data_IF_151699074199
#
_entry.id   IF_151699074199
#
_cell.length_a   1.000
_cell.length_b   1.000
_cell.length_c   1.000
_cell.angle_alpha   90.00
_cell.angle_beta   90.00
_cell.angle_gamma   90.00
#
_symmetry.space_group_name_H-M   'P 1'
#
loop_
_entity.id
_entity.type
_entity.pdbx_description
1 polymer ?
#
# COMPACT_ATOMS: atom_id res chain seq x y z
N UNK A 1 38.88 24.07 83.24
CA UNK A 1 39.70 23.15 82.98
C UNK A 1 39.08 21.65 83.43
N UNK A 2 38.40 21.21 82.50
CA UNK A 2 38.03 19.90 82.60
C UNK A 2 38.89 18.36 81.57
N UNK A 3 39.70 18.29 82.21
CA UNK A 3 40.67 16.93 81.69
C UNK A 3 40.23 16.40 80.93
N UNK A 4 39.19 16.28 79.87
CA UNK A 4 38.56 15.09 79.19
C UNK A 4 39.31 13.68 78.89
N UNK A 5 39.67 12.41 79.98
CA UNK A 5 40.50 11.46 78.81
C UNK A 5 39.54 10.99 78.45
N UNK A 6 40.53 10.52 76.91
CA UNK A 6 40.83 10.30 75.76
C UNK A 6 40.56 7.93 76.14
N UNK A 7 39.40 7.46 75.85
CA UNK A 7 39.43 5.98 76.30
C UNK A 7 39.67 5.85 74.73
N UNK A 8 40.79 5.02 75.13
CA UNK A 8 40.97 3.88 73.48
C UNK A 8 40.53 3.11 73.53
N UNK A 9 39.29 2.81 72.59
CA UNK A 9 38.53 1.67 72.02
C UNK A 9 39.41 1.06 71.08
N UNK A 10 39.81 -0.21 71.47
CA UNK A 10 40.69 -1.33 70.49
C UNK A 10 39.61 -2.10 69.95
N UNK A 11 39.10 -2.08 68.73
CA UNK A 11 38.34 -2.96 68.00
C UNK A 11 39.03 -4.28 67.15
N UNK A 12 38.36 -5.35 67.49
CA UNK A 12 38.73 -6.89 67.31
C UNK A 12 38.82 -6.77 65.44
N UNK A 13 40.49 -7.42 64.96
CA UNK A 13 40.49 -7.13 63.72
C UNK A 13 39.55 -8.76 63.59
N UNK A 14 38.62 -8.75 62.55
CA UNK A 14 37.66 -9.57 61.93
C UNK A 14 38.44 -10.56 60.98
N UNK A 15 39.02 -11.86 61.23
CA UNK A 15 39.76 -12.80 60.17
C UNK A 15 38.94 -12.59 58.76
N UNK A 16 39.79 -11.97 57.82
CA UNK A 16 39.30 -12.03 56.24
C UNK A 16 39.31 -13.33 56.07
N UNK A 17 38.03 -14.08 55.84
CA UNK A 17 37.82 -15.34 55.02
C UNK A 17 38.60 -15.57 53.00
N UNK A 18 39.35 -16.11 53.04
CA UNK A 18 40.14 -16.29 51.71
C UNK A 18 39.33 -16.62 50.71
N UNK A 19 38.36 -15.22 50.09
CA UNK A 19 37.48 -16.47 49.22
C UNK A 19 38.34 -16.69 47.90
N UNK A 20 37.92 -17.57 47.56
CA UNK A 20 38.62 -18.36 46.36
C UNK A 20 38.18 -17.29 45.03
N UNK A 21 38.82 -16.72 44.52
CA UNK A 21 38.70 -15.50 43.04
C UNK A 21 38.56 -16.84 42.43
N UNK A 22 37.45 -16.41 41.39
CA UNK A 22 37.42 -17.01 39.79
C UNK A 22 38.11 -16.93 39.02
N UNK A 23 38.96 -18.09 38.99
CA UNK A 23 40.09 -18.35 37.31
C UNK A 23 40.32 -17.28 36.44
N UNK A 24 40.85 -16.86 35.97
CA UNK A 24 41.22 -16.21 34.96
C UNK A 24 40.55 -16.66 33.66
N UNK A 25 40.24 -18.35 33.44
CA UNK A 25 40.72 -19.30 32.55
C UNK A 25 38.67 -18.81 32.79
N UNK A 26 38.41 -19.43 33.66
CA UNK A 26 36.45 -19.06 33.80
C UNK A 26 36.07 -17.86 33.49
N UNK A 27 36.59 -16.42 34.01
CA UNK A 27 36.04 -15.27 33.57
C UNK A 27 36.03 -15.24 31.82
N UNK A 28 37.62 -15.89 30.90
CA UNK A 28 37.63 -16.05 30.16
C UNK A 28 37.09 -16.91 28.69
N UNK A 29 36.42 -17.41 29.10
CA UNK A 29 35.48 -18.65 28.49
C UNK A 29 34.24 -17.82 28.96
N UNK A 30 33.72 -17.49 29.78
CA UNK A 30 32.72 -16.54 29.91
C UNK A 30 32.25 -15.41 28.74
N UNK A 31 33.32 -14.51 29.29
CA UNK A 31 33.85 -13.32 28.07
C UNK A 31 33.60 -14.03 26.39
N UNK A 32 34.06 -14.85 26.24
CA UNK A 32 34.56 -15.41 24.92
C UNK A 32 32.55 -15.88 24.16
N UNK A 33 32.09 -16.64 25.34
CA UNK A 33 30.47 -17.23 25.05
C UNK A 33 29.70 -16.24 24.32
N UNK A 34 29.91 -15.19 25.92
CA UNK A 34 29.13 -13.91 25.11
C UNK A 34 29.35 -12.66 24.46
N UNK A 35 30.90 -12.66 23.57
CA UNK A 35 31.13 -12.61 22.60
C UNK A 35 30.86 -13.23 21.10
N UNK A 36 30.67 -14.23 21.38
CA UNK A 36 29.91 -15.22 20.23
C UNK A 36 28.60 -15.21 20.31
N UNK A 37 27.74 -15.29 21.45
CA UNK A 37 26.31 -14.52 21.34
C UNK A 37 25.91 -13.43 21.19
N UNK A 38 26.70 -12.53 21.37
CA UNK A 38 25.82 -10.84 20.87
C UNK A 38 26.65 -11.17 19.27
N UNK A 39 27.67 -11.33 18.88
CA UNK A 39 28.21 -11.81 17.14
C UNK A 39 26.99 -12.77 16.62
N UNK A 40 26.53 -13.48 17.21
CA UNK A 40 25.80 -14.28 16.28
C UNK A 40 24.37 -14.18 16.63
N UNK A 41 23.83 -13.05 17.11
CA UNK A 41 22.05 -12.58 17.12
C UNK A 41 22.61 -11.44 16.20
N UNK A 42 23.05 -10.44 16.48
CA UNK A 42 23.07 -9.49 15.74
C UNK A 42 23.57 -9.75 14.10
N UNK A 43 24.32 -11.05 13.86
CA UNK A 43 23.68 -11.32 12.02
C UNK A 43 22.83 -11.63 12.00
N UNK A 44 22.02 -12.84 13.04
CA UNK A 44 20.77 -13.21 12.95
C UNK A 44 20.08 -12.96 12.68
N UNK A 45 19.63 -11.56 13.04
CA UNK A 45 18.86 -10.37 12.59
C UNK A 45 18.57 -10.04 11.13
N UNK A 46 19.77 -9.84 10.92
CA UNK A 46 20.34 -9.48 9.40
C UNK A 46 19.95 -10.58 8.43
N UNK A 47 19.78 -12.17 9.37
CA UNK A 47 19.66 -13.46 8.20
C UNK A 47 18.43 -13.35 8.36
N UNK A 48 17.23 -12.83 9.00
CA UNK A 48 15.82 -13.03 8.94
C UNK A 48 15.56 -12.24 8.12
N UNK A 49 16.02 -10.72 8.49
CA UNK A 49 15.44 -9.22 7.76
C UNK A 49 15.05 -9.94 5.92
N UNK A 50 16.44 -10.41 5.59
CA UNK A 50 16.44 -10.87 4.23
C UNK A 50 15.88 -12.06 4.02
N UNK A 51 15.26 -13.23 4.61
CA UNK A 51 14.80 -14.20 4.62
C UNK A 51 13.06 -13.58 4.19
N UNK A 52 12.70 -12.66 5.61
CA UNK A 52 11.40 -11.95 4.80
C UNK A 52 11.42 -11.27 3.23
N UNK A 53 12.48 -10.74 3.27
CA UNK A 53 12.42 -10.27 1.88
C UNK A 53 12.48 -10.98 0.63
N UNK A 54 13.16 -12.17 0.82
CA UNK A 54 13.26 -12.96 -0.25
C UNK A 54 11.83 -14.13 -0.13
N UNK A 55 11.14 -14.09 0.97
CA UNK A 55 9.85 -14.72 0.87
C UNK A 55 8.96 -14.01 0.51
N UNK A 56 8.73 -12.78 0.71
CA UNK A 56 8.12 -11.58 -0.15
C UNK A 56 8.04 -11.74 -1.43
N UNK A 57 9.15 -11.96 -1.99
CA UNK A 57 9.76 -11.60 -3.68
C UNK A 57 9.01 -12.61 -3.86
N UNK A 58 9.37 -13.89 -3.45
CA UNK A 58 8.74 -15.34 -3.90
C UNK A 58 7.14 -15.45 -3.90
N UNK A 59 6.58 -14.81 -3.33
CA UNK A 59 4.91 -14.61 -3.08
C UNK A 59 4.51 -13.64 -4.21
N UNK A 60 5.56 -12.16 -4.65
CA UNK A 60 4.72 -11.29 -5.72
C UNK A 60 5.07 -12.61 -7.11
N UNK A 61 6.13 -13.56 -7.30
CA UNK A 61 6.11 -14.28 -8.15
C UNK A 61 5.50 -15.35 -8.37
N UNK A 62 4.87 -15.70 -7.40
CA UNK A 62 3.91 -17.02 -7.51
C UNK A 62 2.73 -16.46 -7.57
N UNK A 63 2.01 -15.13 -7.32
CA UNK A 63 0.80 -14.25 -7.77
C UNK A 63 1.26 -14.15 -9.15
N UNK A 64 2.35 -13.30 -9.75
CA UNK A 64 2.66 -13.57 -11.33
C UNK A 64 1.97 -14.87 -12.17
N UNK A 65 2.41 -15.82 -11.70
CA UNK A 65 2.50 -16.86 -12.57
C UNK A 65 1.09 -17.74 -12.22
N UNK A 66 0.27 -17.30 -11.02
CA UNK A 66 -0.88 -17.60 -11.60
C UNK A 66 -1.47 -16.68 -12.37
N UNK A 67 -1.98 -15.62 -12.08
CA UNK A 67 -2.08 -14.63 -13.29
C UNK A 67 -2.02 -15.35 -14.46
N UNK A 68 -0.86 -15.58 -14.89
CA UNK A 68 0.07 -16.24 -16.16
C UNK A 68 -1.05 -17.48 -16.65
N UNK A 69 -1.07 -18.37 -15.57
CA UNK A 69 -2.13 -19.51 -15.67
C UNK A 69 -3.16 -19.69 -15.73
N UNK A 70 -3.55 -18.72 -15.04
CA UNK A 70 -4.65 -18.18 -14.90
C UNK A 70 -5.56 -17.69 -16.43
N UNK A 71 -5.06 -16.98 -17.08
CA UNK A 71 -5.14 -16.52 -18.18
C UNK A 71 -4.87 -17.09 -19.67
N UNK A 72 -3.85 -18.09 -19.05
CA UNK A 72 -3.77 -19.29 -19.98
C UNK A 72 -4.98 -20.28 -20.43
N UNK A 73 -5.34 -20.87 -18.90
CA UNK A 73 -6.44 -21.35 -19.13
C UNK A 73 -7.74 -20.82 -19.06
N UNK A 74 -8.24 -20.11 -19.06
CA UNK A 74 -9.70 -19.20 -18.86
C UNK A 74 -9.74 -17.98 -20.10
N UNK A 75 -8.58 -17.69 -20.96
CA UNK A 75 -8.51 -16.53 -22.04
C UNK A 75 -8.95 -15.41 -21.06
N UNK A 76 -9.02 -15.26 -19.83
CA UNK A 76 -9.40 -13.47 -19.05
C UNK A 76 -8.42 -13.65 -17.78
N UNK A 77 -8.38 -12.27 -17.41
CA UNK A 77 -7.90 -11.85 -16.25
C UNK A 77 -8.90 -12.97 -15.37
N UNK A 78 -8.00 -12.65 -14.07
CA UNK A 78 -8.73 -13.08 -13.26
C UNK A 78 -9.21 -11.72 -12.02
N UNK A 79 -10.25 -12.06 -11.75
CA UNK A 79 -11.28 -10.60 -11.04
C UNK A 79 -12.17 -10.21 -12.31
N UNK A 80 -11.58 -10.05 -13.39
CA UNK A 80 -12.10 -9.58 -14.60
C UNK A 80 -13.35 -10.24 -15.24
N UNK A 81 -12.85 -11.80 -15.20
CA UNK A 81 -13.64 -12.85 -16.26
C UNK A 81 -15.21 -12.71 -15.89
N UNK A 82 -15.98 -13.10 -16.98
CA UNK A 82 -17.25 -13.07 -17.33
C UNK A 82 -17.75 -14.29 -17.02
N UNK A 83 -19.10 -14.88 -16.17
CA UNK A 83 -19.38 -16.15 -15.86
C UNK A 83 -18.23 -16.87 -15.67
N UNK A 84 -17.51 -16.60 -14.53
CA UNK A 84 -16.70 -17.19 -13.38
C UNK A 84 -17.90 -18.34 -13.02
N UNK A 85 -18.93 -18.09 -12.74
CA UNK A 85 -19.43 -18.99 -11.59
C UNK A 85 -20.00 -20.85 -12.80
N UNK A 86 -19.84 -20.19 -13.83
CA UNK A 86 -19.88 -21.32 -14.70
C UNK A 86 -18.94 -21.97 -14.71
N UNK A 87 -17.60 -21.21 -14.67
CA UNK A 87 -16.06 -21.95 -15.30
C UNK A 87 -14.84 -22.47 -14.70
N UNK A 88 -15.27 -21.84 -13.46
CA UNK A 88 -14.43 -22.07 -12.38
C UNK A 88 -15.10 -23.07 -11.23
N UNK A 89 -14.61 -24.39 -11.14
CA UNK A 89 -15.13 -25.41 -10.50
C UNK A 89 -15.22 -24.39 -9.12
N UNK A 90 -16.51 -24.80 -8.03
CA UNK A 90 -16.63 -24.67 -6.93
C UNK A 90 -16.97 -22.93 -6.68
N UNK A 91 -16.52 -22.18 -7.40
CA UNK A 91 -16.93 -20.86 -7.65
C UNK A 91 -18.50 -20.51 -7.47
N UNK A 92 -19.57 -20.97 -6.79
CA UNK A 92 -21.03 -20.96 -7.21
C UNK A 92 -21.71 -19.76 -6.42
N UNK A 93 -21.30 -18.81 -5.49
CA UNK A 93 -21.59 -18.10 -5.07
C UNK A 93 -20.52 -16.53 -5.02
N UNK A 94 -21.18 -15.65 -5.63
CA UNK A 94 -20.48 -14.30 -5.22
C UNK A 94 -19.44 -14.29 -6.33
N UNK A 95 -19.49 -14.84 -6.94
CA UNK A 95 -17.97 -15.00 -8.17
C UNK A 95 -17.94 -14.40 -9.37
N UNK A 96 -18.86 -13.96 -9.99
CA UNK A 96 -19.09 -13.00 -11.15
C UNK A 96 -18.86 -11.63 -11.00
N UNK A 97 -18.36 -11.05 -11.61
CA UNK A 97 -18.12 -9.51 -11.92
C UNK A 97 -19.36 -9.03 -11.93
N UNK A 98 -19.63 -7.03 -11.82
CA UNK A 98 -20.61 -6.67 -12.50
C UNK A 98 -21.10 -6.78 -13.69
N UNK A 99 -21.69 -7.24 -14.39
CA UNK A 99 -21.90 -7.77 -15.86
C UNK A 99 -21.48 -6.51 -16.95
N UNK A 100 -21.52 -4.74 -16.45
CA UNK A 100 -21.17 -3.61 -16.71
C UNK A 100 -19.75 -3.70 -16.90
N UNK A 101 -19.06 -4.06 -15.36
CA UNK A 101 -17.31 -4.20 -15.70
C UNK A 101 -16.82 -5.53 -16.27
N UNK A 102 -17.33 -6.38 -16.34
CA UNK A 102 -16.75 -7.83 -16.62
C UNK A 102 -16.63 -8.22 -18.09
N UNK A 103 -15.52 -8.44 -18.05
CA UNK A 103 -14.13 -8.62 -19.23
C UNK A 103 -13.83 -7.06 -19.89
N UNK A 104 -13.69 -6.51 -19.52
CA UNK A 104 -13.34 -5.05 -20.13
C UNK A 104 -12.01 -5.19 -19.86
N UNK A 105 -11.23 -5.53 -19.07
CA UNK A 105 -9.85 -5.55 -19.50
C UNK A 105 -8.85 -4.92 -18.15
N UNK A 106 -9.47 -4.60 -17.14
CA UNK A 106 -9.94 -4.21 -15.94
C UNK A 106 -9.09 -5.19 -14.99
N UNK A 107 -9.08 -4.24 -14.07
CA UNK A 107 -9.00 -5.00 -12.63
C UNK A 107 -9.11 -3.59 -11.51
N UNK A 108 -10.88 -3.70 -11.19
CA UNK A 108 -11.45 -2.64 -10.60
C UNK A 108 -11.37 -1.08 -11.76
N UNK A 109 -11.90 -0.07 -11.47
CA UNK A 109 -12.51 0.77 -12.27
C UNK A 109 -11.03 1.87 -13.53
N UNK A 110 -11.65 1.85 -14.44
CA UNK A 110 -10.46 2.93 -15.55
C UNK A 110 -9.60 3.85 -15.06
N UNK A 111 -9.25 4.30 -13.75
CA UNK A 111 -8.40 4.95 -12.94
C UNK A 111 -7.88 4.99 -12.22
N UNK A 112 -6.76 5.33 -11.52
CA UNK A 112 -5.99 4.96 -10.47
C UNK A 112 -6.00 5.26 -9.37
N UNK A 113 -7.53 5.85 -9.10
CA UNK A 113 -8.31 5.66 -7.78
C UNK A 113 -8.33 4.18 -7.55
N UNK A 114 -8.53 3.18 -7.95
CA UNK A 114 -8.71 1.73 -7.57
C UNK A 114 -7.32 1.45 -6.85
N UNK A 115 -6.04 2.03 -6.85
CA UNK A 115 -4.98 1.80 -6.61
C UNK A 115 -5.24 2.34 -5.45
N UNK A 116 -5.46 3.41 -5.23
CA UNK A 116 -5.23 4.41 -3.78
C UNK A 116 -6.52 4.24 -2.65
N UNK A 117 -8.04 4.15 -3.52
CA UNK A 117 -8.94 3.33 -2.82
C UNK A 117 -9.14 2.65 -1.76
N UNK A 118 -9.59 3.54 -0.25
CA UNK A 118 -10.66 2.80 0.39
C UNK A 118 -11.16 1.55 -0.40
N UNK A 119 -11.40 0.37 0.30
CA UNK A 119 -12.18 -1.14 -0.01
C UNK A 119 -12.99 -0.36 1.25
N UNK A 120 -14.41 0.02 0.91
CA UNK A 120 -15.23 0.95 2.01
C UNK A 120 -15.99 -0.49 2.71
N UNK A 121 -15.85 -0.46 3.46
CA UNK A 121 -16.49 -1.69 4.45
C UNK A 121 -18.15 -2.25 4.15
N UNK A 122 -18.96 -0.71 3.47
CA UNK A 122 -20.45 -0.81 3.34
C UNK A 122 -20.84 -1.61 2.29
N UNK A 123 -20.62 -2.19 1.26
CA UNK A 123 -21.05 -2.92 0.43
C UNK A 123 -20.87 -4.30 0.86
N UNK A 124 -21.92 -5.40 0.81
CA UNK A 124 -21.49 -6.96 0.59
C UNK A 124 -20.99 -7.19 -0.80
N UNK A 125 -19.98 -7.63 -0.69
CA UNK A 125 -18.90 -8.02 -1.60
C UNK A 125 -19.77 -9.44 -2.51
N UNK A 126 -20.38 -9.39 -3.76
CA UNK A 126 -20.18 -7.76 -4.80
C UNK A 126 -20.91 -7.01 -5.49
N UNK A 127 -21.53 -6.22 -4.53
CA UNK A 127 -22.66 -5.38 -5.09
C UNK A 127 -22.19 -4.10 -5.97
N UNK A 128 -20.79 -4.29 -5.98
CA UNK A 128 -20.10 -2.64 -6.92
C UNK A 128 -19.37 -3.25 -8.45
N UNK A 129 -19.11 -2.25 -9.28
CA UNK A 129 -18.06 -2.04 -10.55
C UNK A 129 -16.39 -2.41 -9.69
N UNK A 130 -16.00 -1.77 -8.69
CA UNK A 130 -15.00 -2.33 -7.60
C UNK A 130 -14.87 -3.17 -6.93
N UNK A 131 -15.44 -4.39 -7.56
CA UNK A 131 -15.48 -5.70 -6.35
C UNK A 131 -14.73 -6.36 -7.52
N UNK A 132 -14.12 -5.97 -8.26
CA UNK A 132 -13.10 -6.97 -9.18
C UNK A 132 -11.52 -7.28 -8.73
N UNK A 133 -10.94 -6.17 -7.64
CA UNK A 133 -9.90 -6.31 -7.34
C UNK A 133 -9.54 -7.33 -6.20
N UNK A 134 -11.08 -7.66 -5.52
CA UNK A 134 -11.71 -8.70 -4.57
C UNK A 134 -11.41 -9.90 -5.01
N UNK A 135 -12.56 -9.58 -5.98
CA UNK A 135 -12.54 -11.56 -6.54
C UNK A 135 -11.35 -11.67 -7.47
N UNK A 136 -10.46 -10.91 -8.07
CA UNK A 136 -9.35 -11.56 -7.96
C UNK A 136 -8.42 -12.41 -7.35
N UNK A 137 -8.62 -12.31 -5.96
CA UNK A 137 -7.67 -13.29 -5.28
C UNK A 137 -9.21 -14.57 -5.11
N UNK A 138 -10.23 -14.16 -5.43
CA UNK A 138 -10.80 -15.63 -5.38
C UNK A 138 -10.52 -16.50 -6.35
N UNK A 139 -10.98 -15.58 -7.39
CA UNK A 139 -10.78 -16.54 -9.05
C UNK A 139 -9.65 -17.36 -9.01
N UNK A 140 -8.16 -16.79 -7.98
CA UNK A 140 -7.46 -17.40 -8.48
C UNK A 140 -7.23 -18.51 -7.20
N UNK A 141 -7.80 -18.21 -6.01
CA UNK A 141 -7.79 -19.26 -5.11
C UNK A 141 -8.80 -20.35 -5.53
N UNK A 142 -9.88 -20.08 -6.21
CA UNK A 142 -10.77 -21.26 -6.48
C UNK A 142 -10.34 -21.80 -7.99
N UNK A 143 -9.85 -21.27 -8.75
CA UNK A 143 -8.45 -21.92 -9.59
C UNK A 143 -7.52 -23.35 -9.36
N UNK A 144 -7.10 -22.95 -8.08
CA UNK A 144 -6.17 -23.40 -6.84
C UNK A 144 -5.05 -23.27 -7.66
N UNK A 145 -4.65 -22.01 -7.77
CA UNK A 145 -4.01 -21.32 -8.45
C UNK A 145 -2.64 -20.54 -7.21
N UNK A 146 -3.45 -20.93 -6.23
CA UNK A 146 -3.20 -19.12 -4.53
C UNK A 146 -3.53 -20.12 -3.76
N UNK A 147 -2.69 -20.07 -2.41
CA UNK A 147 -3.26 -20.64 -1.21
C UNK A 147 -3.00 -19.31 -0.12
N UNK A 148 -3.34 -19.66 1.05
CA UNK A 148 -3.23 -18.45 2.46
C UNK A 148 -4.34 -17.50 2.30
N UNK A 149 -5.61 -17.11 1.42
CA UNK A 149 -6.70 -16.66 1.67
C UNK A 149 -7.51 -17.90 1.56
N UNK A 150 -8.76 -17.10 2.11
CA UNK A 150 -9.97 -17.68 2.06
C UNK A 150 -11.35 -17.24 1.22
N UNK A 151 -12.25 -18.27 0.87
CA UNK A 151 -13.01 -17.36 0.68
C UNK A 151 -14.18 -16.67 1.86
N UNK A 152 -14.38 -17.11 2.93
CA UNK A 152 -15.48 -16.62 3.99
C UNK A 152 -15.60 -15.60 4.23
N UNK A 153 -15.27 -13.90 3.50
CA UNK A 153 -15.82 -12.77 3.61
C UNK A 153 -16.72 -12.24 2.22
N UNK A 154 -16.33 -13.35 1.13
CA UNK A 154 -17.59 -13.22 0.10
C UNK A 154 -18.76 -14.16 0.55
N UNK A 155 -18.11 -15.48 1.21
CA UNK A 155 -19.58 -16.21 1.20
C UNK A 155 -20.56 -15.76 2.17
N UNK A 156 -20.09 -14.78 3.09
CA UNK A 156 -20.92 -14.48 4.25
C UNK A 156 -21.41 -12.59 4.64
N UNK A 157 -20.75 -12.02 3.12
CA UNK A 157 -20.55 -10.59 3.29
C UNK A 157 -20.03 -9.95 4.36
N UNK A 158 -19.09 -10.68 4.47
CA UNK A 158 -17.75 -10.35 5.63
C UNK A 158 -16.60 -9.10 5.39
N UNK A 159 -16.19 -8.31 6.24
CA UNK A 159 -15.31 -7.03 5.21
C UNK A 159 -13.80 -7.92 4.61
N UNK A 160 -13.26 -7.12 3.82
CA UNK A 160 -12.08 -7.36 3.96
C UNK A 160 -10.74 -7.73 4.17
N UNK A 161 -10.23 -8.53 4.51
CA UNK A 161 -9.15 -8.71 5.57
C UNK A 161 -8.18 -9.53 5.17
N UNK A 162 -6.56 -9.14 5.40
CA UNK A 162 -5.13 -10.11 5.12
C UNK A 162 -5.81 -11.42 5.81
N UNK A 163 -5.29 -12.27 4.76
CA UNK A 163 -5.44 -13.77 5.21
C UNK A 163 -6.56 -14.05 4.69
N UNK A 164 -7.48 -13.25 4.65
CA UNK A 164 -8.86 -14.15 4.10
C UNK A 164 -9.43 -13.72 2.90
N UNK A 165 -9.53 -12.19 2.57
CA UNK A 165 -9.99 -11.92 1.41
C UNK A 165 -8.52 -11.45 0.18
N UNK A 166 -8.05 -10.69 1.17
CA UNK A 166 -6.81 -10.25 0.22
C UNK A 166 -4.87 -11.05 0.85
N UNK A 167 -3.86 -11.56 -0.10
CA UNK A 167 -2.97 -11.80 0.22
C UNK A 167 -2.26 -11.49 1.39
N UNK A 168 -1.97 -11.76 3.10
CA UNK A 168 -1.20 -11.15 3.66
C UNK A 168 0.31 -11.18 3.56
N UNK A 169 1.28 -10.31 3.15
CA UNK A 169 2.46 -9.93 2.84
C UNK A 169 3.37 -10.75 4.51
N UNK A 170 4.63 -11.16 3.77
CA UNK A 170 5.02 -11.97 4.96
C UNK A 170 5.95 -10.97 6.09
N UNK A 171 5.80 -9.87 5.70
CA UNK A 171 6.69 -8.24 6.25
C UNK A 171 5.47 -7.87 6.73
N UNK A 172 4.47 -7.75 7.07
CA UNK A 172 3.25 -6.69 7.21
C UNK A 172 2.66 -6.59 6.34
N UNK A 173 1.18 -5.74 6.67
CA UNK A 173 0.38 -5.63 5.99
C UNK A 173 -0.22 -6.43 4.41
N UNK A 174 -0.64 -6.28 3.57
CA UNK A 174 -0.59 -7.14 2.25
C UNK A 174 -1.02 -6.55 1.23
N UNK A 175 -0.78 -7.08 -0.08
CA UNK A 175 -1.08 -6.88 -1.25
C UNK A 175 -2.78 -6.18 -1.98
N UNK A 176 -2.45 -5.53 -2.16
CA UNK A 176 -3.54 -4.96 -2.96
C UNK A 176 -3.63 -4.78 -4.64
N UNK A 177 -4.35 -5.19 -5.51
CA UNK A 177 -4.19 -5.29 -6.76
C UNK A 177 -4.82 -4.68 -7.67
N UNK A 178 -4.52 -4.08 -8.96
CA UNK A 178 -4.98 -3.40 -9.54
C UNK A 178 -4.58 -3.59 -11.34
N UNK A 179 -5.20 -3.64 -12.16
CA UNK A 179 -5.29 -3.15 -13.40
C UNK A 179 -5.97 -2.38 -14.23
N UNK A 180 -5.15 -1.57 -15.23
CA UNK A 180 -5.55 -0.31 -15.86
C UNK A 180 -5.39 -0.64 -17.68
N UNK A 181 -5.44 -1.86 -17.77
CA UNK A 181 -5.07 -1.77 -18.82
C UNK A 181 -3.70 -1.62 -19.51
N UNK A 182 -3.82 -1.43 -20.95
CA UNK A 182 -2.08 -0.96 -21.37
C UNK A 182 -2.35 0.73 -21.46
N UNK A 183 -2.68 1.18 -20.17
CA UNK A 183 -2.83 2.64 -20.38
C UNK A 183 -2.25 3.40 -19.22
N UNK A 184 -0.76 4.10 -19.68
CA UNK A 184 0.01 4.56 -18.35
C UNK A 184 -0.68 4.88 -17.42
N UNK A 185 -0.46 5.07 -15.70
CA UNK A 185 -1.04 5.88 -14.98
C UNK A 185 -0.27 7.13 -15.00
N UNK A 186 -0.73 8.19 -15.92
CA UNK A 186 -0.05 9.63 -15.36
C UNK A 186 -0.54 9.56 -13.84
N UNK A 187 0.19 9.98 -12.88
CA UNK A 187 0.19 10.41 -11.79
C UNK A 187 0.46 11.45 -11.42
N UNK A 188 -0.22 12.68 -11.09
CA UNK A 188 0.24 13.79 -10.48
C UNK A 188 0.29 13.66 -9.22
N UNK A 189 1.12 14.46 -8.56
CA UNK A 189 1.82 14.62 -6.94
C UNK A 189 0.50 14.91 -6.20
N UNK A 190 0.34 14.02 -4.86
CA UNK A 190 0.05 14.45 -4.09
C UNK A 190 0.75 15.49 -2.84
N UNK A 191 0.72 16.48 -3.17
CA UNK A 191 1.82 17.38 -2.58
C UNK A 191 0.89 17.39 -0.96
N UNK A 192 2.43 16.72 0.38
CA UNK A 192 2.28 16.57 1.21
C UNK A 192 3.02 18.36 2.32
N UNK A 193 1.90 19.27 2.09
CA UNK A 193 3.28 20.54 2.50
C UNK A 193 2.09 20.45 4.04
N UNK A 194 3.82 20.36 4.21
CA UNK A 194 3.25 20.89 6.21
C UNK A 194 2.92 22.38 6.12
N UNK A 195 1.86 22.69 6.68
CA UNK A 195 1.50 24.17 7.87
C UNK A 195 0.92 25.01 6.57
N UNK A 196 -0.27 25.61 7.07
CA UNK A 196 -0.75 26.86 6.81
C UNK A 196 -0.27 27.82 6.73
N UNK A 197 -0.53 28.43 5.68
CA UNK A 197 -0.78 29.75 5.74
C UNK A 197 -1.91 30.33 5.77
N UNK A 198 -2.09 31.73 6.12
CA UNK A 198 -3.33 32.33 6.50
C UNK A 198 -4.31 32.73 4.98
N UNK A 199 -4.92 32.52 5.02
CA UNK A 199 -6.23 33.16 3.87
C UNK A 199 -5.88 34.38 3.45
N UNK A 200 -5.22 34.87 2.18
CA UNK A 200 -5.06 36.26 1.96
C UNK A 200 -6.28 37.04 2.16
N UNK A 201 -6.31 37.87 2.30
CA UNK A 201 -7.46 38.51 2.29
C UNK A 201 -7.19 39.90 1.08
N UNK A 202 -8.76 39.76 0.05
CA UNK A 202 -8.82 40.06 -1.07
C UNK A 202 -8.86 41.63 -0.65
N UNK A 203 -8.00 42.33 -1.51
CA UNK A 203 -8.06 43.74 -1.40
C UNK A 203 -9.43 44.67 -1.68
N UNK A 204 -9.96 45.82 -1.21
CA UNK A 204 -10.86 45.99 -1.45
C UNK A 204 -11.05 47.50 -2.92
N UNK A 205 -11.48 47.65 -3.99
CA UNK A 205 -11.57 48.81 -5.20
C UNK A 205 -12.50 48.12 -5.70
N UNK A 206 -13.54 48.42 -6.17
CA UNK A 206 -14.13 49.82 -6.45
C UNK A 206 -14.17 50.44 -8.35
N UNK A 207 -15.68 50.13 -8.38
CA UNK A 207 -15.83 50.84 -9.58
C UNK A 207 -16.73 50.36 -10.62
N UNK A 208 -17.73 51.17 -11.50
CA UNK A 208 -18.84 50.65 -11.88
C UNK A 208 -19.30 50.37 -13.11
N UNK A 209 -20.35 49.63 -13.35
CA UNK A 209 -21.54 49.87 -14.05
C UNK A 209 -21.18 49.43 -16.06
N UNK A 210 -22.27 48.39 -16.24
CA UNK A 210 -22.90 48.35 -17.58
C UNK A 210 -24.05 47.28 -17.75
N UNK A 211 -24.88 47.03 -18.63
CA UNK A 211 -25.89 46.08 -18.26
C UNK A 211 -25.98 45.42 -18.86
N UNK A 212 -26.15 43.70 -18.86
CA UNK A 212 -26.50 42.52 -19.14
C UNK A 212 -28.14 42.67 -20.35
N UNK A 213 -27.68 41.98 -21.33
CA UNK A 213 -29.44 41.83 -22.33
C UNK A 213 -29.55 40.47 -23.33
N UNK A 214 -30.54 39.82 -22.69
CA UNK A 214 -30.86 38.32 -23.58
C UNK A 214 -30.45 37.36 -22.93
N UNK A 215 -31.86 36.43 -21.87
CA UNK A 215 -33.23 36.06 -22.83
C UNK A 215 -33.13 34.62 -23.29
N UNK A 216 -33.64 33.96 -22.39
CA UNK A 216 -34.41 32.79 -22.47
C UNK A 216 -34.89 32.01 -21.78
N UNK A 217 -35.79 31.87 -20.95
CA UNK A 217 -36.97 31.19 -21.22
C UNK A 217 -37.51 30.43 -21.26
N UNK A 218 -37.50 29.60 -19.85
CA UNK A 218 -38.05 28.48 -19.96
C UNK A 218 -39.95 28.73 -19.31
N UNK A 219 -40.77 27.94 -20.74
CA UNK A 219 -42.03 27.74 -19.99
C UNK A 219 -42.33 26.76 -18.73
N UNK A 220 -42.62 27.63 -18.19
CA UNK A 220 -43.58 26.80 -16.85
C UNK A 220 -45.34 26.33 -17.36
N UNK A 221 -45.93 24.86 -17.15
CA UNK A 221 -47.00 24.20 -16.97
C UNK A 221 -47.25 23.66 -15.62
N UNK A 222 -47.94 24.32 -14.67
CA UNK A 222 -48.48 23.18 -13.88
C UNK A 222 -49.34 22.30 -13.84
N UNK A 223 -48.84 21.25 -12.41
CA UNK A 223 -49.83 20.55 -12.04
C UNK A 223 -51.24 19.79 -12.74
N UNK A 224 -50.33 18.71 -11.37
CA UNK A 224 -50.89 16.94 -11.71
C UNK A 224 -50.36 16.13 -10.99
N UNK A 225 -51.39 15.51 -9.98
CA UNK A 225 -50.84 13.83 -9.63
C UNK A 225 -50.53 12.52 -9.88
N UNK A 226 -49.27 12.40 -10.37
CA UNK A 226 -48.82 10.86 -10.30
C UNK A 226 -48.54 10.46 -12.20
N UNK A 227 -47.33 10.50 -12.69
CA UNK A 227 -47.09 9.49 -13.11
C UNK A 227 -45.69 9.47 -13.17
N UNK A 228 -44.53 8.91 -12.78
CA UNK A 228 -43.44 9.01 -13.21
C UNK A 228 -43.31 8.39 -14.91
N UNK A 229 -43.04 9.45 -15.97
CA UNK A 229 -42.33 9.38 -16.80
C UNK A 229 -41.00 9.69 -17.20
N UNK A 230 -39.60 9.12 -16.83
CA UNK A 230 -38.39 10.08 -17.14
C UNK A 230 -38.52 8.21 -18.46
N UNK A 231 -38.16 10.01 -19.15
CA UNK A 231 -37.38 9.49 -20.96
C UNK A 231 -36.51 8.71 -20.69
N UNK A 232 -36.36 7.77 -21.44
CA UNK A 232 -35.31 6.87 -22.16
C UNK A 232 -34.35 7.72 -23.33
N UNK A 233 -33.49 7.66 -22.91
CA UNK A 233 -32.36 7.66 -23.86
C UNK A 233 -31.97 6.85 -24.32
N UNK A 234 -31.99 5.88 -25.31
CA UNK A 234 -31.47 5.23 -25.84
C UNK A 234 -30.09 5.27 -26.21
N UNK A 235 -29.06 4.28 -26.44
CA UNK A 235 -27.48 4.39 -26.83
C UNK A 235 -26.75 4.66 -28.14
N UNK A 236 -25.71 5.26 -28.46
CA UNK A 236 -24.94 5.48 -29.68
C UNK A 236 -23.42 4.90 -28.63
N UNK A 237 -22.90 4.46 -29.62
CA UNK A 237 -21.63 4.00 -29.77
C UNK A 237 -21.36 4.76 -30.50
N UNK A 238 -20.16 5.46 -30.30
CA UNK A 238 -18.98 5.57 -31.07
C UNK A 238 -17.68 6.35 -29.88
N UNK A 239 -16.47 5.94 -30.78
CA UNK A 239 -15.16 5.90 -29.74
C UNK A 239 -14.78 7.21 -29.80
N UNK A 240 -13.42 7.11 -28.91
CA UNK A 240 -12.02 7.84 -29.03
C UNK A 240 -12.59 9.36 -28.70
N UNK A 241 -12.16 9.47 -27.50
CA UNK A 241 -11.35 10.35 -26.76
C UNK A 241 -10.43 10.34 -25.61
N UNK A 242 -9.54 10.06 -25.69
CA UNK A 242 -8.32 10.00 -25.02
C UNK A 242 -7.90 11.06 -23.83
N UNK A 243 -8.84 11.11 -22.78
CA UNK A 243 -8.62 11.80 -21.38
C UNK A 243 -7.69 11.27 -20.53
N UNK A 244 -6.47 11.00 -20.51
CA UNK A 244 -6.03 10.49 -19.19
C UNK A 244 -6.77 10.74 -17.94
N UNK A 245 -7.40 10.51 -17.01
CA UNK A 245 -7.66 10.97 -15.92
C UNK A 245 -6.87 11.05 -14.73
N UNK A 246 -6.08 12.15 -14.25
CA UNK A 246 -4.79 12.06 -13.73
C UNK A 246 -5.46 11.76 -12.62
N UNK A 247 -5.67 11.13 -11.79
CA UNK A 247 -5.12 10.84 -10.31
C UNK A 247 -4.37 10.46 -9.61
N UNK A 248 -4.21 11.31 -8.80
CA UNK A 248 -3.23 11.60 -7.43
C UNK A 248 -2.96 10.32 -6.45
N UNK A 249 -1.86 9.88 -6.67
CA UNK A 249 -1.35 9.08 -5.03
C UNK A 249 -0.50 9.97 -4.57
N UNK A 250 -1.09 10.08 -2.87
CA UNK A 250 -0.55 10.53 -2.29
C UNK A 250 1.06 10.06 -1.55
N UNK A 251 2.14 11.15 -1.66
CA UNK A 251 3.03 10.32 -1.16
C UNK A 251 3.67 9.72 -2.60
N UNK A 252 3.70 10.01 -3.58
CA UNK A 252 4.30 9.97 -4.56
C UNK A 252 5.39 10.70 -4.84
N UNK A 253 6.87 10.37 -5.35
CA UNK A 253 8.05 11.76 -5.80
C UNK A 253 7.25 12.41 -7.17
N UNK A 254 7.31 13.66 -6.83
CA UNK A 254 6.27 14.60 -7.57
C UNK A 254 6.39 14.84 -9.08
N UNK A 255 8.06 14.79 -9.57
CA UNK A 255 8.01 15.21 -10.77
C UNK A 255 8.98 13.86 -11.53
N UNK A 256 9.00 13.14 -11.35
CA UNK A 256 9.69 11.77 -12.05
C UNK A 256 8.29 12.17 -12.85
N UNK A 257 8.51 12.01 -13.97
CA UNK A 257 7.64 11.72 -15.11
C UNK A 257 7.37 10.27 -14.86
N UNK A 258 7.44 9.47 -14.24
CA UNK A 258 7.58 8.46 -13.62
C UNK A 258 6.05 8.04 -13.89
N UNK A 259 5.12 7.42 -14.98
CA UNK A 259 4.23 6.88 -15.30
C UNK A 259 3.86 5.31 -14.15
N UNK A 260 3.10 5.28 -13.56
CA UNK A 260 3.21 3.58 -12.86
C UNK A 260 3.08 2.90 -13.53
N UNK A 261 4.30 1.76 -13.85
CA UNK A 261 4.31 0.87 -14.49
C UNK A 261 2.62 0.32 -15.33
N UNK A 262 2.67 0.55 -16.29
CA UNK A 262 1.50 0.50 -17.52
C UNK A 262 1.12 -1.55 -16.91
N UNK A 263 0.24 -2.08 -16.58
CA UNK A 263 0.19 -3.36 -16.86
C UNK A 263 -0.62 -3.89 -14.99
N UNK A 264 -0.39 -4.66 -14.78
CA UNK A 264 -1.26 -4.90 -13.77
C UNK A 264 -0.20 -4.88 -12.73
N UNK A 265 -0.82 -4.22 -11.35
CA UNK A 265 0.18 -4.02 -10.73
C UNK A 265 -0.23 -4.24 -9.02
N UNK A 266 0.23 -4.71 -8.37
CA UNK A 266 0.52 -5.10 -6.89
C UNK A 266 0.61 -3.73 -6.09
N UNK A 267 0.05 -3.63 -5.10
CA UNK A 267 0.14 -2.60 -3.97
C UNK A 267 0.80 -3.17 -2.52
N UNK A 268 1.75 -2.85 -1.86
CA UNK A 268 1.87 -3.62 -0.60
C UNK A 268 1.26 -2.39 0.71
N UNK A 269 0.14 -2.16 1.02
CA UNK A 269 0.08 -1.38 1.94
C UNK A 269 -0.23 -1.90 3.22
N UNK A 270 -0.48 -1.35 4.55
CA UNK A 270 -0.65 -1.40 5.61
C UNK A 270 -2.00 -2.31 6.05
N UNK A 271 -3.12 -1.56 5.32
CA UNK A 271 -4.71 -1.68 5.74
C UNK A 271 -5.05 -2.20 4.36
N UNK A 272 -6.34 -3.09 4.80
CA UNK A 272 -6.81 -3.35 3.42
C UNK A 272 -8.06 -2.61 3.21
N UNK A 273 -8.61 -1.92 4.15
CA UNK A 273 -9.91 -1.04 4.32
C UNK A 273 -9.67 0.53 4.50
N UNK A 274 -8.02 0.75 4.01
CA UNK A 274 -7.84 2.25 4.19
C UNK A 274 -7.34 2.99 2.58
N UNK A 275 -7.55 3.48 2.39
CA UNK A 275 -6.53 4.27 1.41
C UNK A 275 -5.32 4.75 1.70
N UNK A 276 -4.66 4.84 0.23
CA UNK A 276 -3.14 4.50 0.31
C UNK A 276 -2.97 6.33 0.74
N UNK A 277 -2.13 6.45 1.85
CA UNK A 277 -1.94 8.03 2.54
C UNK A 277 -0.26 8.25 2.76
N UNK A 278 -0.05 9.12 2.67
CA UNK A 278 1.52 9.79 2.75
C UNK A 278 1.60 10.28 3.70
N UNK A 279 0.96 9.78 5.17
CA UNK A 279 1.05 10.06 6.33
C UNK A 279 2.06 9.60 6.71
N UNK A 280 3.10 10.32 8.15
CA UNK A 280 4.24 9.55 9.06
C UNK A 280 3.44 8.03 9.92
N UNK A 281 4.10 7.09 9.82
CA UNK A 281 4.00 5.50 10.52
C UNK A 281 2.87 4.93 9.85
N UNK A 282 2.07 4.79 8.72
CA UNK A 282 1.06 4.67 8.53
C UNK A 282 1.43 3.56 6.94
N UNK A 283 2.67 3.30 6.65
CA UNK A 283 3.19 2.84 5.69
C UNK A 283 3.79 1.05 6.03
N UNK A 284 3.72 0.03 5.59
CA UNK A 284 4.32 -1.38 5.84
C UNK A 284 5.55 -1.24 5.92
N UNK A 285 6.21 -0.90 5.37
CA UNK A 285 8.02 -0.88 5.17
C UNK A 285 8.39 0.78 5.74
N UNK A 286 9.98 0.89 6.40
CA UNK A 286 10.96 1.68 6.71
C UNK A 286 11.54 1.51 5.60
N UNK A 287 12.68 2.85 4.69
CA UNK A 287 12.67 3.67 3.99
C UNK A 287 13.87 2.20 3.41
N UNK A 288 14.53 2.11 4.48
CA UNK A 288 15.97 0.95 4.61
C UNK A 288 15.20 -0.54 3.84
N UNK A 289 14.31 -0.93 4.12
CA UNK A 289 13.34 -2.01 3.55
C UNK A 289 13.08 -2.21 2.58
N UNK A 290 12.08 -0.67 1.88
CA UNK A 290 11.88 -0.69 0.61
C UNK A 290 13.09 -0.44 -0.27
N UNK A 291 13.88 0.37 0.19
CA UNK A 291 15.69 0.33 -0.88
C UNK A 291 15.76 -1.28 -0.90
N UNK A 292 15.86 -2.15 -0.17
CA UNK A 292 16.03 -3.28 0.09
C UNK A 292 15.05 -4.39 -1.24
N UNK A 293 14.30 -4.37 -1.28
CA UNK A 293 12.88 -4.66 -2.20
C UNK A 293 13.67 -4.55 -3.33
N UNK A 294 13.42 -3.22 -3.48
CA UNK A 294 13.75 -2.56 -5.26
C UNK A 294 15.12 -2.94 -5.29
N UNK A 295 15.90 -2.71 -4.58
CA UNK A 295 17.57 -3.07 -5.37
C UNK A 295 17.97 -4.62 -5.72
N UNK A 296 16.52 -5.56 -5.29
CA UNK A 296 16.64 -6.23 -5.45
C UNK A 296 15.81 -7.40 -6.37
N UNK A 297 14.66 -6.67 -6.78
CA UNK A 297 13.68 -6.85 -7.66
C UNK A 297 14.41 -5.65 -9.28
N UNK A 298 15.07 -4.62 -8.98
CA UNK A 298 15.29 -3.67 -9.68
C UNK A 298 16.15 -3.23 -9.66
N UNK A 299 16.27 -1.46 -9.75
CA UNK A 299 17.47 -0.31 -9.73
C UNK A 299 17.63 0.23 -8.84
N UNK A 300 16.37 -0.18 -7.61
CA UNK A 300 17.00 0.33 -6.12
C UNK A 300 16.46 1.78 -6.52
N UNK A 301 15.79 2.36 -7.20
CA UNK A 301 15.21 3.78 -7.52
C UNK A 301 13.54 3.53 -7.01
N UNK A 302 13.34 5.03 -6.29
CA UNK A 302 11.73 4.79 -5.50
C UNK A 302 11.22 5.10 -6.57
N UNK A 303 11.17 5.79 -7.85
CA UNK A 303 10.35 6.44 -9.03
C UNK A 303 10.54 5.94 -10.31
N UNK A 304 11.83 4.80 -10.74
CA UNK A 304 11.53 4.14 -11.51
C UNK A 304 11.36 3.02 -11.83
N UNK A 305 10.92 1.73 -13.10
CA UNK A 305 11.29 0.72 -13.39
C UNK A 305 9.90 -0.06 -12.61
N UNK A 306 10.03 -1.81 -12.60
CA UNK A 306 9.13 -2.47 -12.03
C UNK A 306 8.95 -2.00 -10.61
N UNK A 307 9.86 -1.72 -9.60
CA UNK A 307 9.31 -1.57 -8.45
C UNK A 307 9.31 -0.36 -8.26
N UNK A 308 8.30 0.29 -7.24
CA UNK A 308 8.26 2.14 -7.31
C UNK A 308 7.65 2.46 -6.05
N UNK A 309 8.30 3.14 -5.36
CA UNK A 309 7.92 3.85 -3.64
C UNK A 309 6.89 4.26 -3.90
N UNK A 310 6.04 5.00 -2.89
CA UNK A 310 5.14 5.72 -2.18
C UNK A 310 5.08 5.67 -0.52
N UNK A 311 4.71 6.83 -0.09
CA UNK A 311 5.16 7.39 1.19
C UNK A 311 5.17 8.74 1.56
N UNK A 312 5.55 9.12 2.99
CA UNK A 312 6.07 10.83 3.13
C UNK A 312 7.53 10.78 2.75
N UNK A 313 7.28 12.21 1.76
CA UNK A 313 8.62 12.59 1.80
C UNK A 313 9.83 13.45 3.00
N UNK A 314 11.00 12.65 2.41
CA UNK A 314 12.03 12.87 3.69
C UNK A 314 12.38 12.05 4.54
N UNK A 315 11.44 10.80 4.53
CA UNK A 315 11.56 10.00 5.74
C UNK A 315 11.33 8.83 4.83
N UNK A 316 10.56 8.59 3.37
CA UNK A 316 10.22 7.24 2.74
C UNK A 316 11.19 7.11 1.69
N UNK A 317 11.31 8.51 1.05
CA UNK A 317 12.30 8.89 -0.22
C UNK A 317 12.71 10.45 0.04
N UNK A 318 13.64 11.11 -0.71
CA UNK A 318 13.90 12.45 -1.08
C UNK A 318 14.67 12.32 -2.29
N UNK A 319 14.43 13.66 -2.53
CA UNK A 319 15.43 14.33 -3.85
C UNK A 319 16.41 14.76 -3.67
N UNK A 320 17.60 14.35 -3.75
CA UNK A 320 19.28 14.84 -3.39
C UNK A 320 19.64 15.65 -4.21
N UNK A 321 19.05 15.99 -5.51
CA UNK A 321 19.59 16.79 -6.21
C UNK A 321 18.52 18.29 -6.36
N UNK A 322 17.70 18.18 -6.11
CA UNK A 322 16.51 19.07 -6.07
C UNK A 322 16.05 19.55 -7.20
N UNK A 323 16.13 18.79 -8.00
CA UNK A 323 15.72 18.66 -10.04
C UNK A 323 14.54 17.90 -10.22
N UNK A 324 13.79 17.25 -9.24
CA UNK A 324 12.63 16.22 -9.65
C UNK A 324 12.96 15.31 -10.93
N UNK A 325 14.40 15.08 -10.98
CA UNK A 325 14.52 13.89 -11.88
C UNK A 325 14.80 12.59 -11.62
N UNK A 326 15.40 12.78 -10.09
CA UNK A 326 16.33 11.42 -9.38
C UNK A 326 15.54 11.43 -7.62
N UNK A 327 14.97 10.14 -7.39
CA UNK A 327 14.76 9.79 -6.39
C UNK A 327 15.38 8.76 -5.24
N UNK A 328 15.70 8.96 -4.12
CA UNK A 328 16.67 8.18 -3.50
C UNK A 328 15.76 7.71 -2.18
N UNK A 329 15.56 6.48 -1.78
CA UNK A 329 15.33 6.07 -0.34
C UNK A 329 15.90 7.06 0.58
N UNK A 330 14.96 7.28 1.67
CA UNK A 330 15.63 8.06 2.78
C UNK A 330 16.05 7.14 3.90
N UNK A 331 17.06 6.23 3.47
CA UNK A 331 17.83 5.07 4.13
C UNK A 331 18.27 5.84 5.84
N UNK A 332 18.05 6.10 5.84
CA UNK A 332 18.35 6.95 7.33
C UNK A 332 17.09 6.65 8.25
N UNK A 333 16.08 7.06 8.01
CA UNK A 333 14.88 6.82 8.51
C UNK A 333 14.46 5.57 8.68
N UNK A 334 14.47 5.76 9.94
CA UNK A 334 13.69 4.08 10.75
C UNK A 334 12.24 4.24 10.90
N UNK A 335 11.65 5.36 10.51
CA UNK A 335 10.16 5.15 10.28
C UNK A 335 9.62 4.32 9.26
N UNK A 336 8.07 4.17 9.95
CA UNK A 336 7.20 3.10 8.62
C UNK A 336 6.40 3.71 7.71
N UNK A 337 7.41 4.29 6.83
CA UNK A 337 6.49 5.46 6.29
C UNK A 337 6.42 4.89 4.59
N UNK A 338 7.10 4.02 3.58
CA UNK A 338 7.44 3.42 2.71
C UNK A 338 6.14 2.58 2.39
N UNK A 339 5.43 2.17 1.58
CA UNK A 339 4.59 1.01 0.57
C UNK A 339 5.48 1.16 -0.19
N UNK A 340 4.85 0.03 -0.94
CA UNK A 340 5.59 -0.04 -2.72
C UNK A 340 4.73 -0.67 -3.58
N UNK A 341 4.90 -0.19 -4.70
CA UNK A 341 4.24 -1.11 -6.15
C UNK A 341 4.91 -1.62 -6.66
N UNK A 342 4.61 -2.95 -7.13
CA UNK A 342 5.13 -3.94 -7.75
C UNK A 342 4.58 -4.04 -9.28
N UNK A 343 5.00 -3.64 -10.31
CA UNK A 343 4.64 -4.22 -11.32
C UNK A 343 5.14 -6.30 -11.85
N UNK A 344 3.95 -6.50 -11.53
CA UNK A 344 3.61 -7.92 -12.19
C UNK A 344 3.00 -8.22 -14.04
N UNK A 345 4.34 -8.38 -14.66
CA UNK A 345 3.65 -8.73 -16.30
C UNK A 345 4.77 -9.06 -16.90
#
# INVERSE_FOLDING_TARGET
MLLHGQKKIRYPARPISMQHGFTLVELAIVMAIIGILIGGTLKGRQIMDNARVAATIAQINAVESAVTTFRDTYDQLPGDMFNASARIPGCTLLCDPEPAGASDGLIGGANSAVLTSAITSTNPLPGGPDNETTLFWVHLLKADLIGGITDSAISNGTYADWGETHLAARIGGGFFIGHLGGNPLIVTAGGGGPGGGPPGGAPPGLGPGGPGGGGAGCPGGGAGPGAGAGCGIGGGGGGGGGGGTESIIPGRPVEAAGTLPAGMVLVLRRSVDGAIVADTGLQPLTARRAAQFDRKMDDGHPDSGRVQAYGTTDSCYFDPDGNGEHFSYAEFSNSTDCGLFFKIQ
#
